data_IF_368613979838
#
_entry.id   IF_368613979838
#
_cell.length_a   1.000
_cell.length_b   1.000
_cell.length_c   1.000
_cell.angle_alpha   90.00
_cell.angle_beta   90.00
_cell.angle_gamma   90.00
#
_symmetry.space_group_name_H-M   'P 1'
#
loop_
_entity.id
_entity.type
_entity.pdbx_description
1 polymer ?
#
# COMPACT_ATOMS: atom_id res chain seq x y z
N UNK A 1 -8.02 -12.09 8.99
CA UNK A 1 -8.27 -10.44 8.49
C UNK A 1 -9.61 -10.16 8.56
N UNK A 2 -9.57 -9.18 9.27
CA UNK A 2 -11.50 -8.43 9.50
C UNK A 2 -11.92 -7.65 8.16
N UNK A 3 -10.94 -7.01 7.65
CA UNK A 3 -11.39 -6.12 6.24
C UNK A 3 -10.11 -6.42 4.83
N UNK A 4 -10.66 -6.68 3.60
CA UNK A 4 -10.04 -6.21 2.77
C UNK A 4 -9.44 -4.88 2.01
N UNK A 5 -8.03 -4.56 2.10
CA UNK A 5 -7.58 -3.46 1.68
C UNK A 5 -8.28 -3.05 -0.03
N UNK A 6 -9.23 -2.00 -0.01
CA UNK A 6 -8.73 -1.48 -1.49
C UNK A 6 -9.10 0.09 -1.71
N UNK A 7 -8.77 0.21 -2.76
CA UNK A 7 -8.93 1.80 -3.25
C UNK A 7 -9.94 1.68 -3.92
N UNK A 8 -10.87 2.63 -4.10
CA UNK A 8 -12.22 2.81 -4.41
C UNK A 8 -11.81 4.33 -5.40
N UNK A 9 -11.86 4.23 -6.89
CA UNK A 9 -11.87 5.31 -7.89
C UNK A 9 -12.97 5.89 -7.60
N UNK A 10 -13.58 7.43 -7.47
CA UNK A 10 -14.60 7.74 -7.21
C UNK A 10 -14.83 9.22 -8.18
N UNK A 11 -13.76 9.65 -9.20
CA UNK A 11 -13.69 10.20 -9.82
C UNK A 11 -15.03 10.32 -10.82
N UNK A 12 -16.03 11.33 -10.98
CA UNK A 12 -16.45 11.58 -11.85
C UNK A 12 -18.01 10.38 -11.02
N UNK A 13 -17.73 10.13 -9.67
CA UNK A 13 -18.94 8.47 -9.22
C UNK A 13 -19.72 9.86 -8.02
N UNK A 14 -21.04 9.18 -8.77
CA UNK A 14 -22.22 9.68 -7.90
C UNK A 14 -22.07 9.58 -5.79
N UNK A 15 -22.16 10.17 -4.77
CA UNK A 15 -21.89 9.75 -3.70
C UNK A 15 -23.13 10.46 -2.66
N UNK A 16 -23.96 9.75 -1.59
CA UNK A 16 -24.80 10.67 -0.80
C UNK A 16 -24.26 10.59 0.12
N UNK A 17 -24.08 12.14 0.53
CA UNK A 17 -23.96 11.70 2.42
C UNK A 17 -25.63 12.73 3.09
N UNK A 18 -25.63 11.77 3.84
CA UNK A 18 -27.09 12.56 5.06
C UNK A 18 -26.31 12.71 6.24
N UNK A 19 -26.54 14.02 6.27
CA UNK A 19 -26.37 15.06 7.08
C UNK A 19 -25.45 16.41 6.92
N UNK A 20 -25.22 17.17 7.59
CA UNK A 20 -24.68 18.54 7.21
C UNK A 20 -23.77 19.17 8.20
N UNK A 21 -23.87 18.52 9.50
CA UNK A 21 -22.57 19.09 10.45
C UNK A 21 -21.36 18.55 10.33
N UNK A 22 -20.07 18.37 11.63
CA UNK A 22 -19.28 18.63 11.34
C UNK A 22 -18.37 17.18 10.92
N UNK A 23 -19.00 16.08 11.05
CA UNK A 23 -19.22 14.44 10.69
C UNK A 23 -18.82 14.93 9.21
N UNK A 24 -19.99 15.21 8.62
CA UNK A 24 -20.37 15.58 7.05
C UNK A 24 -19.07 16.42 6.52
N UNK A 25 -18.89 17.41 6.95
CA UNK A 25 -17.66 18.53 6.78
C UNK A 25 -16.33 17.54 6.03
N UNK A 26 -15.78 16.54 7.45
CA UNK A 26 -14.82 16.08 7.18
C UNK A 26 -14.47 14.91 6.00
N UNK A 27 -15.86 14.28 5.95
CA UNK A 27 -16.35 13.29 4.68
C UNK A 27 -16.34 13.98 3.53
N UNK A 28 -17.21 14.89 3.10
CA UNK A 28 -17.25 15.64 1.64
C UNK A 28 -16.29 16.16 1.53
N UNK A 29 -15.33 16.95 2.79
CA UNK A 29 -13.63 17.39 1.88
C UNK A 29 -13.19 15.88 0.75
N UNK A 30 -13.08 15.41 1.67
CA UNK A 30 -12.45 14.17 1.63
C UNK A 30 -12.37 13.49 0.18
N UNK A 31 -14.46 13.39 -0.08
CA UNK A 31 -14.75 12.73 -1.27
C UNK A 31 -14.64 13.89 -2.31
N UNK A 32 -14.64 14.97 -2.66
CA UNK A 32 -14.34 15.82 -3.16
C UNK A 32 -13.09 15.82 -3.69
N UNK A 33 -12.21 15.61 -2.86
CA UNK A 33 -10.43 15.70 -3.23
C UNK A 33 -10.51 14.52 -4.04
N UNK A 34 -11.30 13.60 -3.80
CA UNK A 34 -11.40 12.07 -4.49
C UNK A 34 -12.18 12.00 -5.79
N UNK A 35 -12.77 12.99 -6.41
CA UNK A 35 -13.30 13.47 -7.54
C UNK A 35 -14.93 12.90 -7.39
N UNK A 36 -15.71 12.67 -6.62
CA UNK A 36 -16.71 12.46 -5.99
C UNK A 36 -17.69 13.18 -6.74
N UNK A 37 -18.52 12.92 -7.35
CA UNK A 37 -19.95 13.83 -7.26
C UNK A 37 -20.71 13.81 -6.01
N UNK A 38 -20.39 14.46 -5.12
CA UNK A 38 -21.66 14.77 -3.51
C UNK A 38 -22.96 15.26 -4.00
N UNK A 39 -23.82 14.30 -3.37
CA UNK A 39 -24.73 14.98 -2.88
C UNK A 39 -24.96 15.18 -1.30
N UNK A 40 -25.28 16.27 -0.75
CA UNK A 40 -25.82 16.11 0.66
C UNK A 40 -27.20 16.58 0.79
N UNK A 41 -27.78 15.56 1.50
CA UNK A 41 -29.55 15.64 2.18
C UNK A 41 -28.96 15.66 3.55
N UNK A 42 -29.61 17.33 3.48
CA UNK A 42 -29.91 17.43 5.16
C UNK A 42 -30.67 18.89 5.16
N UNK A 43 -31.94 19.14 6.08
CA UNK A 43 -32.18 20.33 6.69
C UNK A 43 -31.21 21.70 6.50
N UNK A 44 -30.22 21.32 7.22
CA UNK A 44 -28.95 22.14 7.57
C UNK A 44 -27.80 21.76 7.08
N UNK A 45 -27.12 22.80 7.25
CA UNK A 45 -25.28 22.45 6.20
C UNK A 45 -24.89 23.33 7.37
N UNK A 46 -23.33 23.11 7.58
CA UNK A 46 -22.26 23.81 8.50
C UNK A 46 -22.09 25.23 7.29
N UNK A 47 -21.44 26.03 7.67
CA UNK A 47 -20.48 27.47 6.51
C UNK A 47 -19.80 26.43 5.92
N UNK A 48 -19.06 25.84 6.01
CA UNK A 48 -17.81 25.45 5.65
C UNK A 48 -18.55 24.47 4.57
N UNK A 49 -19.89 23.45 4.58
CA UNK A 49 -20.36 23.03 3.99
C UNK A 49 -20.92 23.97 2.12
N UNK A 50 -21.74 24.91 2.98
CA UNK A 50 -22.39 25.77 2.13
C UNK A 50 -21.05 26.54 1.01
N UNK A 51 -19.94 26.72 1.41
CA UNK A 51 -18.77 26.75 0.53
C UNK A 51 -18.49 25.68 -0.55
N UNK A 52 -18.66 24.96 -0.05
CA UNK A 52 -18.82 24.15 -1.06
C UNK A 52 -19.33 23.87 -2.33
N UNK A 53 -20.85 24.27 -2.05
CA UNK A 53 -22.13 24.05 -2.65
C UNK A 53 -22.06 25.30 -3.52
N UNK A 54 -21.35 26.71 -3.33
CA UNK A 54 -21.58 27.92 -3.52
C UNK A 54 -20.38 27.62 -4.61
N UNK A 55 -19.37 27.26 -4.54
CA UNK A 55 -18.03 26.65 -5.34
C UNK A 55 -18.66 25.70 -6.63
N UNK A 56 -19.96 24.93 -6.17
CA UNK A 56 -20.42 24.25 -7.12
C UNK A 56 -19.63 22.67 -6.73
N UNK A 57 -18.82 22.29 -5.50
CA UNK A 57 -18.22 21.23 -5.87
C UNK A 57 -18.86 19.72 -5.17
N UNK A 58 -20.11 20.45 -4.91
CA UNK A 58 -20.86 19.64 -4.50
C UNK A 58 -22.59 19.75 -4.36
N UNK A 59 -23.64 18.97 -4.51
CA UNK A 59 -25.23 19.56 -4.65
C UNK A 59 -25.42 19.32 -2.85
N UNK A 60 -26.44 20.30 -2.95
CA UNK A 60 -26.96 20.33 -1.40
C UNK A 60 -28.76 20.40 -2.03
N UNK A 61 -29.26 18.91 -1.16
CA UNK A 61 -30.57 19.23 -1.26
C UNK A 61 -31.35 19.26 0.69
N UNK A 62 -31.72 20.16 0.26
CA UNK A 62 -32.25 21.50 1.82
C UNK A 62 -33.61 20.46 2.19
N UNK A 63 -34.00 19.13 2.74
CA UNK A 63 -34.63 18.43 2.98
C UNK A 63 -34.35 17.39 4.26
N UNK A 64 -35.29 16.96 4.32
CA UNK A 64 -35.21 15.35 5.71
C UNK A 64 -34.84 14.30 4.66
N UNK A 65 -34.02 13.73 4.90
CA UNK A 65 -34.13 12.39 4.05
C UNK A 65 -35.15 11.57 4.17
N UNK A 66 -35.23 11.00 2.87
CA UNK A 66 -36.42 9.92 2.44
C UNK A 66 -35.54 8.81 1.65
N UNK A 67 -36.12 7.59 1.66
CA UNK A 67 -35.88 6.53 0.63
C UNK A 67 -35.73 7.15 -0.75
N UNK A 68 -36.35 7.99 -1.03
CA UNK A 68 -36.83 8.40 -2.73
C UNK A 68 -35.44 9.08 -3.61
N UNK A 69 -34.49 9.58 -1.51
CA UNK A 69 -33.57 10.25 -2.46
C UNK A 69 -32.54 9.76 -2.71
N UNK A 70 -32.67 8.20 -2.39
CA UNK A 70 -31.76 7.38 -2.77
C UNK A 70 -32.03 6.57 -3.79
N UNK A 71 -31.24 6.51 -4.88
CA UNK A 71 -31.37 5.23 -6.00
C UNK A 71 -30.16 4.91 -6.32
N UNK A 72 -30.14 3.95 -7.55
CA UNK A 72 -29.26 2.70 -7.83
C UNK A 72 -28.00 3.97 -8.74
N UNK A 73 -28.37 4.87 -8.85
CA UNK A 73 -26.94 5.55 -9.63
C UNK A 73 -26.05 5.99 -8.14
N UNK A 74 -26.27 5.83 -7.17
CA UNK A 74 -24.94 6.25 -6.00
C UNK A 74 -24.27 5.11 -5.98
N UNK A 75 -22.78 4.86 -6.03
CA UNK A 75 -22.05 3.96 -5.56
C UNK A 75 -21.90 3.92 -3.75
N UNK A 76 -21.87 4.69 -3.32
CA UNK A 76 -21.88 4.96 -1.71
C UNK A 76 -22.84 5.60 -1.06
N UNK A 77 -23.69 5.67 -0.08
CA UNK A 77 -24.00 6.50 0.57
C UNK A 77 -23.31 6.53 2.30
N UNK A 78 -22.88 7.79 2.89
CA UNK A 78 -22.84 8.07 3.95
C UNK A 78 -23.48 8.70 5.42
N UNK A 79 -23.95 7.94 6.05
CA UNK A 79 -24.82 8.03 7.28
C UNK A 79 -23.88 9.20 8.24
N UNK A 80 -24.26 10.14 8.39
CA UNK A 80 -23.27 10.90 9.48
C UNK A 80 -24.55 11.92 10.25
N UNK A 81 -25.43 11.39 10.51
CA UNK A 81 -26.24 12.15 11.62
C UNK A 81 -25.92 11.42 12.93
N UNK A 82 -26.38 12.37 13.73
CA UNK A 82 -26.57 12.65 15.36
C UNK A 82 -27.88 11.74 15.88
N UNK A 83 -28.64 11.00 14.78
CA UNK A 83 -29.80 10.34 15.21
C UNK A 83 -29.93 8.72 14.45
N UNK A 84 -29.31 7.65 15.60
CA UNK A 84 -28.84 6.67 14.95
C UNK A 84 -30.33 5.51 13.87
N UNK A 85 -31.50 5.94 14.18
CA UNK A 85 -32.54 5.32 13.80
C UNK A 85 -32.69 5.95 12.40
N UNK A 86 -32.35 6.85 12.25
CA UNK A 86 -32.24 7.56 10.69
C UNK A 86 -31.35 6.98 10.07
N UNK A 87 -29.64 6.89 10.36
CA UNK A 87 -28.46 6.29 9.91
C UNK A 87 -28.81 4.65 9.94
N UNK A 88 -29.60 4.10 10.77
CA UNK A 88 -30.01 2.47 10.21
C UNK A 88 -30.93 2.32 9.24
N UNK A 89 -31.86 3.34 9.20
CA UNK A 89 -32.96 3.39 7.86
C UNK A 89 -31.88 3.71 6.70
N UNK A 90 -30.84 4.85 6.72
CA UNK A 90 -29.96 4.68 5.31
C UNK A 90 -29.53 3.28 5.18
N UNK A 91 -28.93 2.68 6.18
CA UNK A 91 -28.46 1.45 5.68
C UNK A 91 -29.07 0.27 5.05
N UNK A 92 -30.29 0.24 5.57
CA UNK A 92 -31.41 -0.83 5.08
C UNK A 92 -31.88 -0.24 3.58
N UNK A 93 -32.12 1.08 3.28
CA UNK A 93 -32.50 1.55 2.06
C UNK A 93 -31.34 1.20 1.41
N UNK A 94 -29.90 2.01 1.81
CA UNK A 94 -28.55 1.40 0.76
C UNK A 94 -28.63 0.28 0.56
N UNK A 95 -28.89 -1.08 1.24
CA UNK A 95 -28.59 -2.57 1.29
C UNK A 95 -29.58 -2.89 0.19
N UNK A 96 -31.02 -2.32 0.33
CA UNK A 96 -31.92 -2.90 -1.11
C UNK A 96 -31.15 -2.39 -2.13
N UNK A 97 -30.71 -2.06 -2.05
CA UNK A 97 -30.52 -1.23 -3.80
C UNK A 97 -28.44 -1.75 -4.02
N UNK A 98 -28.07 -2.03 -3.31
CA UNK A 98 -26.66 -2.63 -3.37
C UNK A 98 -25.49 -1.74 -3.38
N UNK A 99 -25.91 -0.43 -2.85
CA UNK A 99 -24.80 0.89 -2.50
C UNK A 99 -24.18 0.46 -1.37
N UNK A 100 -23.00 0.41 -1.11
CA UNK A 100 -22.36 0.14 -0.76
C UNK A 100 -22.42 1.66 0.67
N UNK A 101 -22.72 0.90 1.69
CA UNK A 101 -22.86 1.73 3.16
C UNK A 101 -21.81 1.91 4.12
N UNK A 102 -21.49 3.65 4.40
CA UNK A 102 -20.69 4.09 5.92
C UNK A 102 -21.91 4.77 6.64
N UNK A 103 -22.07 3.90 8.28
CA UNK A 103 -22.71 4.74 9.02
C UNK A 103 -21.82 4.71 10.45
N UNK A 104 -21.74 6.26 10.38
CA UNK A 104 -20.19 6.76 10.93
C UNK A 104 -20.21 6.70 12.78
N UNK A 105 -19.25 5.72 13.25
CA UNK A 105 -19.31 5.44 14.37
C UNK A 105 -20.27 4.42 14.53
N UNK A 106 -20.48 3.59 13.75
CA UNK A 106 -21.37 2.57 13.80
C UNK A 106 -21.16 1.21 12.68
N UNK A 107 -20.13 0.66 13.21
CA UNK A 107 -19.54 -0.25 12.08
C UNK A 107 -20.55 -1.58 12.14
N UNK A 108 -20.83 -2.12 13.10
CA UNK A 108 -21.75 -3.05 12.56
C UNK A 108 -23.00 -2.85 11.42
N UNK A 109 -23.02 -1.31 10.84
CA UNK A 109 -23.70 -0.45 9.44
C UNK A 109 -22.78 -0.54 8.38
N UNK A 110 -21.41 -0.63 8.32
CA UNK A 110 -20.78 -0.34 7.70
C UNK A 110 -20.07 -1.46 6.25
N UNK A 111 -20.06 -1.23 5.23
CA UNK A 111 -19.63 -2.23 4.34
C UNK A 111 -18.23 -1.84 4.14
N UNK A 112 -17.85 -0.69 4.97
CA UNK A 112 -16.46 -0.06 4.45
C UNK A 112 -16.20 0.93 5.59
N UNK A 113 -14.92 0.77 6.14
CA UNK A 113 -14.22 1.55 7.24
C UNK A 113 -13.40 2.96 6.46
N UNK A 114 -13.01 3.84 6.87
CA UNK A 114 -12.37 4.91 6.74
C UNK A 114 -11.07 5.15 7.97
N UNK A 115 -10.00 4.81 6.76
CA UNK A 115 -8.53 4.07 7.63
C UNK A 115 -8.15 5.89 7.21
N UNK A 116 -6.84 5.71 8.27
CA UNK A 116 -5.83 6.79 8.44
C UNK A 116 -4.94 6.83 6.93
N UNK A 117 -5.00 8.23 6.39
CA UNK A 117 -4.51 8.45 4.83
C UNK A 117 -3.63 8.73 5.06
N UNK A 118 -2.34 8.43 4.78
CA UNK A 118 -1.28 9.96 3.95
C UNK A 118 -1.57 9.42 2.26
N UNK A 119 -1.14 11.34 1.99
CA UNK A 119 -1.47 11.28 0.81
C UNK A 119 -0.34 12.39 0.31
N UNK A 120 0.85 11.56 -0.62
CA UNK A 120 1.68 12.45 -1.64
C UNK A 120 1.22 12.10 -3.24
N UNK A 121 0.46 12.82 -3.39
CA UNK A 121 -0.18 13.04 -5.15
C UNK A 121 -0.34 11.54 -5.57
N UNK A 122 0.44 10.54 -6.37
CA UNK A 122 0.21 9.59 -6.95
C UNK A 122 -0.08 7.74 -6.01
N UNK A 123 0.92 8.91 -4.73
CA UNK A 123 1.03 7.59 -3.94
C UNK A 123 0.12 8.29 -2.68
N UNK A 124 -0.25 7.27 -2.12
CA UNK A 124 -1.24 6.49 -1.06
C UNK A 124 -0.93 5.63 0.04
N UNK A 125 -0.71 5.60 1.57
CA UNK A 125 -0.90 5.03 2.29
C UNK A 125 -2.17 5.19 3.04
N UNK A 126 -2.56 3.71 3.27
CA UNK A 126 -3.84 3.58 3.92
C UNK A 126 -3.66 2.77 5.62
N UNK A 127 -4.09 3.44 6.85
CA UNK A 127 -3.62 2.73 8.09
C UNK A 127 -5.06 2.35 8.88
N UNK A 128 -5.25 0.85 9.14
CA UNK A 128 -6.24 0.71 9.80
C UNK A 128 -6.17 -0.19 10.98
N UNK A 129 -6.50 -0.03 11.81
CA UNK A 129 -7.11 -1.12 13.23
C UNK A 129 -8.03 -1.95 12.84
N UNK A 130 -9.14 -1.94 12.32
CA UNK A 130 -10.60 -2.13 11.98
C UNK A 130 -11.18 -1.15 12.94
N UNK A 131 -10.98 -0.49 13.73
CA UNK A 131 -11.88 0.07 14.41
C UNK A 131 -11.48 -0.17 15.78
N UNK A 132 -10.47 -1.18 16.23
CA UNK A 132 -9.59 -1.24 17.42
C UNK A 132 -9.18 -0.53 18.21
N UNK A 133 -8.21 0.44 17.64
CA UNK A 133 -7.40 1.50 18.18
C UNK A 133 -7.33 2.74 17.55
N UNK A 134 -7.89 4.11 17.12
CA UNK A 134 -7.82 5.07 16.16
C UNK A 134 -6.36 6.18 17.16
N UNK A 135 -5.95 5.99 18.29
CA UNK A 135 -4.78 6.38 18.78
C UNK A 135 -3.26 5.86 18.17
N UNK A 136 -3.35 4.18 17.94
CA UNK A 136 -2.24 3.86 17.58
C UNK A 136 -2.34 4.20 16.54
N UNK A 137 -3.40 4.01 15.24
CA UNK A 137 -3.22 4.25 13.73
C UNK A 137 -3.03 5.73 13.89
N UNK A 138 -3.05 6.60 14.56
CA UNK A 138 -2.68 8.28 14.37
C UNK A 138 -1.26 7.98 14.84
N UNK A 139 -0.39 7.43 15.80
CA UNK A 139 1.16 7.38 16.18
C UNK A 139 1.61 6.42 14.83
N UNK A 140 1.42 5.32 14.61
CA UNK A 140 2.33 5.12 13.05
C UNK A 140 1.91 6.21 12.02
N UNK A 141 0.55 6.45 11.91
CA UNK A 141 0.58 7.66 10.46
C UNK A 141 1.89 8.77 10.48
N UNK A 142 1.99 9.52 11.85
CA UNK A 142 2.42 10.33 11.89
C UNK A 142 4.16 10.06 11.96
N UNK A 143 4.55 8.81 12.55
CA UNK A 143 6.16 8.05 12.55
C UNK A 143 6.38 7.57 10.94
N UNK A 144 5.40 7.20 9.81
CA UNK A 144 5.38 7.16 8.50
C UNK A 144 5.74 8.78 7.82
N UNK A 145 4.59 9.33 8.13
CA UNK A 145 4.94 10.66 7.61
C UNK A 145 5.67 11.31 7.41
N UNK A 146 6.22 11.59 8.81
CA UNK A 146 8.02 11.68 8.84
C UNK A 146 8.54 11.18 8.47
N UNK A 147 9.09 10.02 8.04
CA UNK A 147 9.69 9.09 7.13
C UNK A 147 9.64 9.05 5.14
N UNK A 148 8.47 9.77 5.01
CA UNK A 148 8.05 9.54 3.62
C UNK A 148 8.98 11.02 3.27
N UNK A 149 10.00 10.90 1.78
CA UNK A 149 10.19 11.84 1.21
C UNK A 149 9.59 12.99 1.14
N UNK A 150 9.16 13.87 0.71
CA UNK A 150 8.32 15.43 0.69
C UNK A 150 8.18 15.15 -1.18
N UNK A 151 9.34 14.74 -1.68
CA UNK A 151 9.66 14.86 -3.36
C UNK A 151 8.57 13.40 -3.53
N UNK A 152 8.03 12.81 -2.92
CA UNK A 152 7.20 11.40 -3.55
C UNK A 152 6.62 11.36 -4.74
N UNK A 153 5.49 12.80 -4.58
CA UNK A 153 4.73 12.87 -5.63
C UNK A 153 5.47 13.21 -6.95
N UNK A 154 6.32 13.74 -6.79
CA UNK A 154 7.45 14.18 -7.91
C UNK A 154 7.98 12.67 -8.56
N UNK A 155 8.59 11.95 -7.59
CA UNK A 155 9.05 10.65 -8.11
C UNK A 155 8.21 9.84 -8.47
N UNK A 156 6.87 9.77 -8.42
CA UNK A 156 6.13 8.66 -8.79
C UNK A 156 5.06 9.43 -10.43
N UNK A 157 4.83 10.50 -10.00
CA UNK A 157 4.82 11.43 -11.50
C UNK A 157 5.96 10.99 -12.61
N UNK A 158 6.82 11.53 -11.88
CA UNK A 158 8.36 11.12 -13.19
C UNK A 158 8.24 9.33 -13.68
N UNK A 159 8.59 8.30 -12.44
CA UNK A 159 8.53 6.94 -12.91
C UNK A 159 7.68 6.75 -14.06
N UNK A 160 5.51 7.24 -13.64
CA UNK A 160 4.62 7.06 -14.54
C UNK A 160 5.30 7.65 -15.78
N UNK A 161 5.87 8.95 -16.09
CA UNK A 161 6.31 9.26 -17.16
C UNK A 161 6.66 8.68 -18.26
N UNK A 162 7.98 7.78 -17.78
CA UNK A 162 9.24 7.09 -18.26
C UNK A 162 8.81 5.35 -18.28
N UNK A 163 7.27 4.75 -18.09
CA UNK A 163 7.26 3.57 -18.26
C UNK A 163 7.21 3.07 -19.55
N UNK A 164 6.96 4.22 -20.87
CA UNK A 164 6.76 3.56 -21.82
C UNK A 164 8.44 3.70 -23.03
N UNK A 165 9.27 4.85 -21.97
CA UNK A 165 10.38 4.50 -22.73
C UNK A 165 11.56 3.42 -22.25
N UNK A 166 11.03 3.36 -20.63
CA UNK A 166 12.23 2.38 -20.38
C UNK A 166 11.87 0.87 -20.69
N UNK A 167 10.81 0.32 -21.14
CA UNK A 167 10.28 -0.69 -21.86
C UNK A 167 11.02 -0.84 -23.03
N UNK A 168 11.21 0.04 -23.79
CA UNK A 168 11.68 0.14 -24.88
C UNK A 168 13.55 -0.05 -24.69
N UNK A 169 13.89 0.69 -23.73
CA UNK A 169 15.12 0.34 -23.10
C UNK A 169 15.84 -0.72 -22.61
N UNK A 170 14.62 -1.49 -21.88
CA UNK A 170 14.91 -2.70 -20.98
C UNK A 170 13.75 -3.43 -21.38
N UNK A 171 14.14 -4.58 -22.29
CA UNK A 171 12.68 -5.38 -22.81
C UNK A 171 12.16 -6.28 -21.88
N UNK A 172 13.04 -6.69 -20.69
CA UNK A 172 12.88 -7.78 -19.18
C UNK A 172 12.16 -7.26 -18.20
N UNK A 173 11.05 -7.59 -17.55
CA UNK A 173 10.53 -7.31 -16.76
C UNK A 173 11.63 -7.52 -15.52
N UNK A 174 12.71 -7.76 -15.74
CA UNK A 174 13.34 -7.97 -14.22
C UNK A 174 14.55 -6.89 -14.38
N UNK A 175 15.25 -6.75 -15.97
CA UNK A 175 16.03 -5.69 -15.39
C UNK A 175 15.33 -4.12 -15.97
N UNK A 176 14.12 -4.03 -15.88
CA UNK A 176 13.60 -2.84 -15.32
C UNK A 176 13.49 -2.89 -14.03
N UNK A 177 13.25 -3.80 -13.41
CA UNK A 177 12.54 -3.43 -11.69
C UNK A 177 14.08 -3.39 -10.84
N UNK A 178 15.17 -4.15 -11.62
CA UNK A 178 16.90 -3.66 -11.07
C UNK A 178 16.97 -2.50 -11.55
N UNK A 179 16.68 -2.13 -12.15
CA UNK A 179 17.21 -0.53 -12.96
C UNK A 179 16.26 0.30 -11.95
N UNK A 180 14.68 0.34 -11.55
CA UNK A 180 14.16 1.59 -10.52
C UNK A 180 14.40 1.43 -9.62
N UNK A 181 15.08 -0.24 -8.63
CA UNK A 181 15.61 0.02 -7.43
C UNK A 181 16.91 0.58 -7.42
N UNK A 182 18.04 0.30 -8.30
CA UNK A 182 18.34 1.67 -8.52
C UNK A 182 18.90 3.07 -8.64
N UNK A 183 17.71 3.10 -9.17
CA UNK A 183 17.62 4.71 -9.71
C UNK A 183 16.76 5.10 -7.85
N UNK A 184 16.15 4.48 -7.03
CA UNK A 184 15.01 4.80 -6.41
C UNK A 184 16.62 4.71 -4.87
N UNK A 185 17.25 3.73 -5.20
CA UNK A 185 18.18 3.93 -4.08
C UNK A 185 19.32 5.11 -4.31
N UNK A 186 19.25 5.64 -5.46
CA UNK A 186 20.71 6.80 -4.82
C UNK A 186 20.24 8.17 -4.60
N UNK A 187 21.05 8.12 -3.54
CA UNK A 187 20.59 9.81 -2.75
C UNK A 187 20.08 10.48 -3.31
N UNK A 188 20.44 11.11 -4.80
CA UNK A 188 19.99 11.90 -5.57
C UNK A 188 18.54 11.98 -5.79
N UNK A 189 17.95 11.16 -6.02
CA UNK A 189 16.48 10.59 -6.14
C UNK A 189 15.47 11.08 -5.10
N UNK A 190 16.32 11.02 -3.61
CA UNK A 190 15.36 11.44 -3.04
C UNK A 190 15.58 13.11 -2.47
N UNK A 191 17.05 13.71 -2.94
CA UNK A 191 16.86 15.32 -2.37
C UNK A 191 16.48 15.83 -3.96
N UNK A 192 16.20 15.34 -5.08
CA UNK A 192 15.75 15.92 -6.41
C UNK A 192 14.28 16.92 -6.39
N UNK A 193 14.58 18.10 -6.80
CA UNK A 193 13.65 19.08 -6.10
C UNK A 193 12.60 19.15 -7.76
N UNK A 194 13.56 18.91 -8.68
CA UNK A 194 12.69 19.12 -10.53
C UNK A 194 12.69 17.82 -10.79
N UNK A 195 12.56 18.20 -12.27
CA UNK A 195 12.12 16.60 -13.35
C UNK A 195 13.29 16.75 -13.72
N UNK A 196 14.39 17.65 -14.32
CA UNK A 196 15.11 17.72 -14.74
C UNK A 196 16.34 16.81 -14.41
N UNK A 197 16.52 16.47 -12.38
CA UNK A 197 17.40 16.06 -11.91
C UNK A 197 17.10 15.09 -11.89
N UNK A 198 15.37 14.26 -12.04
CA UNK A 198 15.27 13.28 -12.17
C UNK A 198 16.01 12.54 -13.52
N UNK A 199 15.57 13.25 -14.32
CA UNK A 199 16.08 13.40 -16.09
C UNK A 199 17.77 13.03 -15.98
N UNK A 200 18.70 13.88 -15.10
CA UNK A 200 20.08 13.24 -15.40
C UNK A 200 19.96 12.14 -14.98
N UNK A 201 19.39 11.77 -13.68
CA UNK A 201 19.40 10.82 -13.11
C UNK A 201 19.21 9.43 -13.39
N UNK A 202 18.02 9.42 -14.01
CA UNK A 202 17.63 8.45 -14.83
C UNK A 202 18.60 8.42 -15.67
N UNK A 203 18.85 9.19 -16.77
CA UNK A 203 20.34 8.86 -17.74
C UNK A 203 21.21 8.40 -17.21
N UNK A 204 21.95 8.74 -16.02
CA UNK A 204 23.00 8.12 -16.08
C UNK A 204 22.88 6.69 -15.08
N UNK A 205 21.60 6.37 -14.43
CA UNK A 205 21.29 4.85 -14.32
C UNK A 205 21.09 3.99 -15.67
N UNK A 206 20.49 4.56 -16.52
CA UNK A 206 20.86 3.78 -17.89
C UNK A 206 22.10 2.98 -18.22
N UNK A 207 23.04 4.78 -18.54
CA UNK A 207 23.92 4.28 -18.63
C UNK A 207 25.07 3.92 -17.87
N UNK A 208 24.58 3.32 -16.89
CA UNK A 208 25.45 2.59 -15.79
C UNK A 208 25.51 1.39 -16.12
N UNK A 209 24.08 0.85 -16.28
CA UNK A 209 23.68 -0.24 -17.00
C UNK A 209 22.99 -1.06 -15.61
N UNK A 210 22.73 -2.14 -15.48
CA UNK A 210 21.73 -2.82 -14.51
C UNK A 210 22.76 -4.04 -14.19
N UNK A 211 23.50 -4.17 -13.06
CA UNK A 211 24.35 -5.56 -12.54
C UNK A 211 23.12 -6.52 -12.43
N UNK A 212 23.67 -7.53 -13.87
CA UNK A 212 22.50 -8.83 -13.86
C UNK A 212 23.07 -9.90 -12.87
N UNK A 213 23.99 -9.72 -12.00
CA UNK A 213 24.61 -10.90 -11.54
C UNK A 213 23.72 -10.78 -10.08
N UNK A 214 23.32 -12.66 -10.33
CA UNK A 214 22.38 -13.31 -9.34
C UNK A 214 23.37 -12.89 -7.85
N UNK A 215 22.60 -13.12 -6.96
CA UNK A 215 23.25 -13.38 -5.59
C UNK A 215 22.49 -14.28 -5.10
N UNK A 216 23.17 -14.84 -4.03
CA UNK A 216 22.70 -15.99 -3.13
C UNK A 216 22.97 -15.36 -1.65
N UNK A 217 21.61 -14.63 -0.89
CA UNK A 217 22.37 -14.65 0.62
C UNK A 217 21.45 -15.61 1.58
N UNK A 218 22.60 -16.25 2.33
CA UNK A 218 21.89 -17.03 3.27
C UNK A 218 21.40 -15.97 4.63
N UNK A 219 20.49 -16.55 4.93
CA UNK A 219 19.52 -15.65 6.43
C UNK A 219 19.40 -16.89 7.27
N UNK A 220 19.42 -16.39 8.96
CA UNK A 220 18.92 -17.50 9.50
C UNK A 220 17.82 -16.76 10.19
N UNK A 221 17.22 -17.90 10.30
CA UNK A 221 15.87 -17.75 10.93
C UNK A 221 15.75 -18.42 12.48
N UNK A 222 14.24 -17.80 12.87
CA UNK A 222 15.00 -17.92 14.91
C UNK A 222 12.91 -18.36 15.36
N UNK A 223 12.97 -17.33 16.44
CA UNK A 223 11.53 -17.57 16.83
C UNK A 223 11.13 -15.86 17.25
N UNK A 224 12.06 -15.20 16.67
CA UNK A 224 11.70 -13.69 17.33
C UNK A 224 12.42 -13.04 15.60
N UNK A 225 11.27 -12.22 15.05
CA UNK A 225 11.63 -11.65 14.08
C UNK A 225 12.14 -10.13 14.34
N UNK A 226 12.21 -9.70 15.05
CA UNK A 226 12.78 -8.25 15.77
C UNK A 226 14.56 -8.82 15.65
N UNK A 227 14.84 -9.89 16.14
CA UNK A 227 16.34 -10.14 15.97
C UNK A 227 16.86 -10.27 14.71
N UNK A 228 15.95 -9.99 13.57
CA UNK A 228 16.16 -9.85 12.16
C UNK A 228 17.35 -8.42 11.72
N UNK A 229 18.53 -8.68 11.37
CA UNK A 229 19.18 -7.52 11.17
C UNK A 229 18.83 -7.19 10.28
N UNK A 230 18.88 -5.12 10.28
CA UNK A 230 18.45 -4.17 9.05
C UNK A 230 18.72 -4.67 7.77
N UNK A 231 20.08 -5.38 7.77
CA UNK A 231 20.66 -5.90 6.49
C UNK A 231 19.97 -6.74 5.75
N UNK A 232 19.47 -8.20 6.50
CA UNK A 232 18.94 -8.96 6.15
C UNK A 232 17.56 -8.60 5.62
N UNK A 233 16.50 -7.84 6.54
CA UNK A 233 15.48 -7.32 5.70
C UNK A 233 15.55 -6.26 4.95
N UNK A 234 16.79 -5.96 4.26
CA UNK A 234 17.01 -5.15 3.11
C UNK A 234 17.37 -6.10 1.67
N UNK A 235 18.13 -6.98 2.28
CA UNK A 235 18.09 -8.27 0.95
C UNK A 235 16.88 -9.03 0.82
N UNK A 236 16.12 -9.16 1.86
CA UNK A 236 14.62 -9.51 1.68
C UNK A 236 13.73 -8.75 0.88
N UNK A 237 13.69 -7.51 0.71
CA UNK A 237 12.79 -7.27 0.23
C UNK A 237 13.52 -6.70 -1.57
N UNK A 238 14.26 -7.24 -1.96
CA UNK A 238 15.19 -7.11 -3.00
C UNK A 238 15.59 -9.10 -3.29
N UNK A 239 15.17 -9.80 -2.98
CA UNK A 239 14.86 -11.16 -3.41
C UNK A 239 13.93 -11.47 -4.21
N UNK A 240 13.96 -12.39 -4.95
CA UNK A 240 13.39 -12.60 -6.29
C UNK A 240 12.60 -14.11 -6.17
N UNK A 241 13.57 -14.93 -5.51
CA UNK A 241 13.12 -16.02 -4.89
C UNK A 241 13.14 -16.20 -3.54
N UNK A 242 12.70 -16.84 -2.44
CA UNK A 242 12.71 -16.64 -1.36
C UNK A 242 12.52 -18.39 -1.64
N UNK A 243 13.79 -19.23 -0.73
CA UNK A 243 13.93 -21.01 -0.69
C UNK A 243 13.80 -20.78 1.22
N UNK A 244 13.18 -21.31 1.75
CA UNK A 244 12.89 -22.07 2.84
C UNK A 244 12.41 -23.40 3.41
N UNK A 245 13.27 -23.86 4.32
CA UNK A 245 12.42 -25.19 5.09
C UNK A 245 11.31 -24.88 5.92
N UNK A 246 10.47 -26.16 5.81
CA UNK A 246 9.15 -26.28 6.28
C UNK A 246 9.18 -25.64 8.04
N UNK A 247 10.07 -26.00 8.81
CA UNK A 247 10.53 -25.56 10.01
C UNK A 247 10.83 -23.37 9.88
N UNK A 248 10.80 -22.68 8.98
CA UNK A 248 10.81 -21.80 9.08
C UNK A 248 9.79 -21.38 9.35
N UNK A 249 9.26 -20.24 10.19
CA UNK A 249 8.18 -19.53 10.40
C UNK A 249 8.01 -18.52 9.76
N UNK A 250 6.06 -18.09 9.28
CA UNK A 250 5.70 -17.35 8.21
C UNK A 250 5.94 -15.84 8.24
N UNK A 251 6.19 -16.02 9.41
CA UNK A 251 7.12 -14.51 10.00
C UNK A 251 7.60 -13.87 9.60
N UNK A 252 8.80 -15.06 9.42
CA UNK A 252 9.88 -14.53 8.58
C UNK A 252 9.69 -14.43 7.08
N UNK A 253 9.08 -15.40 6.69
CA UNK A 253 8.47 -15.19 4.84
C UNK A 253 7.95 -14.15 4.55
N UNK A 254 6.86 -13.76 5.53
CA UNK A 254 6.17 -12.78 4.87
C UNK A 254 6.79 -11.43 4.83
N UNK A 255 7.89 -11.37 5.67
CA UNK A 255 8.83 -10.03 5.83
C UNK A 255 9.89 -9.72 4.44
N UNK A 256 9.87 -10.62 3.28
CA UNK A 256 10.22 -10.60 1.80
C UNK A 256 9.33 -9.82 1.06
N UNK A 257 9.80 -9.81 -0.13
CA UNK A 257 9.52 -8.94 -0.96
C UNK A 257 8.44 -9.65 -1.58
N UNK A 258 6.60 -9.09 -1.69
CA UNK A 258 5.55 -9.70 -1.77
C UNK A 258 4.94 -10.66 -2.96
N UNK A 259 5.98 -9.92 -4.18
CA UNK A 259 5.84 -11.00 -5.24
C UNK A 259 7.03 -11.75 -5.65
N UNK A 260 7.84 -11.84 -4.44
CA UNK A 260 9.12 -13.06 -4.53
C UNK A 260 8.41 -14.32 -4.62
N UNK A 261 9.01 -15.02 -5.79
CA UNK A 261 8.69 -16.79 -5.96
C UNK A 261 9.26 -17.03 -4.48
N UNK A 262 8.13 -18.17 -3.91
CA UNK A 262 8.74 -18.91 -2.85
C UNK A 262 8.28 -20.54 -3.03
N UNK A 263 9.81 -20.83 -2.54
CA UNK A 263 9.84 -22.04 -2.46
C UNK A 263 9.87 -22.92 -1.08
N UNK A 264 9.60 -23.97 -0.60
CA UNK A 264 9.72 -24.67 0.07
C UNK A 264 10.83 -25.88 -0.33
N UNK A 265 11.68 -26.50 0.41
CA UNK A 265 12.92 -27.16 0.26
C UNK A 265 12.62 -28.51 1.21
N UNK A 266 12.99 -29.47 1.21
CA UNK A 266 13.05 -30.69 2.54
C UNK A 266 14.79 -31.31 2.59
N UNK A 267 15.18 -31.15 1.46
CA UNK A 267 16.41 -31.58 1.46
C UNK A 267 17.73 -30.80 0.49
N UNK A 268 19.08 -31.36 1.16
CA UNK A 268 20.02 -30.55 0.73
C UNK A 268 20.18 -30.46 -1.34
N UNK A 269 19.17 -31.81 -1.35
CA UNK A 269 19.53 -31.69 -3.23
C UNK A 269 18.57 -31.25 -3.83
N UNK A 270 17.58 -30.80 -3.55
CA UNK A 270 16.15 -30.00 -3.75
C UNK A 270 16.86 -29.00 -3.66
N UNK A 271 17.33 -28.45 -2.62
CA UNK A 271 17.56 -26.81 -2.27
C UNK A 271 19.10 -26.63 -3.26
N UNK A 272 19.60 -27.68 -3.63
CA UNK A 272 20.69 -27.17 -4.26
C UNK A 272 20.13 -27.77 -5.96
N UNK A 273 19.56 -28.11 -6.21
CA UNK A 273 18.49 -28.02 -7.86
C UNK A 273 17.95 -26.71 -7.81
N UNK A 274 17.07 -26.48 -7.21
CA UNK A 274 16.45 -24.79 -7.14
C UNK A 274 17.50 -23.60 -7.08
N UNK A 275 18.48 -23.84 -6.32
CA UNK A 275 20.01 -22.96 -6.46
C UNK A 275 20.83 -22.78 -7.66
N UNK A 276 20.51 -24.49 -8.59
CA UNK A 276 21.02 -24.01 -9.56
C UNK A 276 20.30 -23.87 -11.16
N UNK A 277 19.28 -23.74 -10.65
CA UNK A 277 17.99 -23.03 -11.99
C UNK A 277 18.10 -22.00 -11.79
N UNK A 278 18.13 -20.82 -10.22
CA UNK A 278 17.90 -19.72 -9.90
C UNK A 278 19.19 -19.12 -10.26
N UNK A 279 20.49 -19.52 -10.56
CA UNK A 279 21.34 -18.69 -10.94
C UNK A 279 21.62 -19.40 -12.41
N UNK A 280 21.13 -19.89 -12.85
CA UNK A 280 21.02 -19.72 -14.25
C UNK A 280 20.68 -18.56 -14.67
N UNK A 281 19.69 -18.56 -14.39
CA UNK A 281 18.55 -17.28 -14.70
C UNK A 281 18.74 -15.80 -13.60
N UNK A 282 20.19 -16.10 -12.92
CA UNK A 282 20.98 -14.65 -12.42
C UNK A 282 20.25 -13.87 -11.40
N UNK A 283 19.08 -14.73 -10.49
CA UNK A 283 18.17 -13.97 -9.58
C UNK A 283 18.96 -13.84 -8.06
N UNK A 284 18.46 -12.71 -7.68
CA UNK A 284 18.33 -12.54 -6.25
C UNK A 284 18.11 -14.11 -5.35
N UNK A 285 18.24 -14.68 -5.14
CA UNK A 285 18.15 -15.65 -3.82
C UNK A 285 18.30 -14.92 -2.29
N UNK A 286 17.05 -15.80 -1.56
CA UNK A 286 17.16 -15.33 0.10
C UNK A 286 16.83 -16.80 0.31
N UNK A 287 17.89 -17.69 1.07
CA UNK A 287 17.70 -18.84 1.42
C UNK A 287 17.25 -18.67 2.89
N UNK A 288 16.18 -19.09 3.46
CA UNK A 288 16.68 -19.00 4.76
C UNK A 288 16.92 -20.42 5.49
N UNK A 289 17.87 -20.60 6.57
CA UNK A 289 18.23 -21.67 6.96
C UNK A 289 18.07 -21.46 8.78
N UNK A 290 18.50 -22.64 9.61
CA UNK A 290 18.85 -22.60 10.57
C UNK A 290 19.70 -22.39 10.99
N UNK A 291 20.49 -21.45 12.63
CA UNK A 291 20.91 -20.73 12.95
C UNK A 291 22.20 -22.15 13.19
N UNK A 292 21.80 -23.48 13.29
CA UNK A 292 23.14 -24.69 14.01
C UNK A 292 22.59 -25.50 13.16
N UNK A 293 22.32 -25.24 12.07
CA UNK A 293 22.29 -26.16 10.83
C UNK A 293 24.03 -26.29 9.98
N UNK A 294 24.73 -27.22 10.41
CA UNK A 294 25.81 -27.33 9.76
C UNK A 294 26.06 -27.96 8.08
N UNK A 295 24.57 -28.51 7.94
CA UNK A 295 24.15 -29.03 6.84
C UNK A 295 24.23 -28.40 5.64
N UNK A 296 24.34 -26.99 5.76
CA UNK A 296 24.32 -25.97 4.43
C UNK A 296 25.63 -25.74 4.15
N UNK A 297 26.54 -25.65 5.42
CA UNK A 297 27.96 -24.85 4.87
C UNK A 297 28.59 -25.32 3.49
N UNK A 298 28.45 -26.23 3.27
CA UNK A 298 28.95 -26.94 1.65
C UNK A 298 28.03 -26.47 0.37
N UNK A 299 27.05 -25.83 0.83
CA UNK A 299 26.23 -25.18 -0.11
C UNK A 299 26.21 -23.72 -0.36
N UNK A 300 26.79 -23.14 0.92
CA UNK A 300 26.94 -21.64 1.29
C UNK A 300 28.54 -21.29 0.22
N UNK A 301 29.60 -21.85 0.22
CA UNK A 301 30.57 -21.08 -1.13
C UNK A 301 31.12 -19.64 -0.20
N UNK A 302 31.23 -18.59 -0.93
CA UNK A 302 31.06 -17.18 -0.85
C UNK A 302 30.44 -16.71 -0.86
N UNK A 303 28.94 -17.08 -0.27
CA UNK A 303 27.78 -16.01 -0.56
C UNK A 303 27.63 -15.87 1.19
N UNK A 304 26.63 -14.42 0.48
CA UNK A 304 27.09 -14.01 2.03
C UNK A 304 25.99 -14.68 2.56
N UNK A 305 26.33 -14.73 4.32
CA UNK A 305 25.81 -15.64 5.12
C UNK A 305 25.56 -14.57 6.42
N UNK A 306 24.10 -14.35 7.24
CA UNK A 306 23.68 -13.12 7.70
C UNK A 306 22.89 -13.86 8.44
N UNK A 307 23.50 -14.26 9.90
CA UNK A 307 23.27 -14.49 11.19
C UNK A 307 22.04 -13.79 11.63
N UNK A 308 20.97 -13.86 12.70
CA UNK A 308 20.34 -13.57 13.71
C UNK A 308 21.33 -12.63 14.76
N UNK A 309 21.17 -11.77 15.17
CA UNK A 309 21.72 -10.53 16.03
C UNK A 309 21.30 -11.71 17.77
N UNK A 310 22.12 -10.90 18.46
CA UNK A 310 22.06 -12.13 20.04
C UNK A 310 21.18 -11.19 21.17
N UNK A 311 20.70 -11.50 21.29
CA UNK A 311 19.72 -10.68 22.65
C UNK A 311 21.23 -9.81 23.56
#
# INVERSE_FOLDING_TARGET
>A
MQYFPLFLNLKGKPVLVVGGGEVACRKVDTLVRAGAMVTIVSPQIEDYLRTLVDSQECIWIQNFYSKELLDKKFVQVWATTDNPELNHQVHRDAKQLGILVNVVDDLPYCDFITPSIINRGRIQLAISSGGASPVLVRNIREKLEAALPHNLALLADFGASKRNDIKQALPSVDSRRKFWENFFADPRSDKAETRAELEALYQDTLKSGVSEQGSITWIDFGDDVEMLPIKALRIMQEAELVLFPKQCPYSFIDLSRRDAERGEYASDSELADQLSKAKQNQLRIVVFVSPDSAQFNLLKNNDLHIKLGSQ
#
